data_IF_322783559072
#
_entry.id   IF_322783559072
#
_cell.length_a   1.000
_cell.length_b   1.000
_cell.length_c   1.000
_cell.angle_alpha   90.00
_cell.angle_beta   90.00
_cell.angle_gamma   90.00
#
_symmetry.space_group_name_H-M   'P 1'
#
loop_
_entity.id
_entity.type
_entity.pdbx_description
1 polymer ?
#
# COMPACT_ATOMS: atom_id res chain seq x y z
N UNK A 1 34.53 -34.74 -46.72
CA UNK A 1 33.48 -33.40 -46.77
C UNK A 1 33.32 -32.86 -45.68
N UNK A 2 34.07 -31.71 -45.21
CA UNK A 2 33.98 -30.90 -43.89
C UNK A 2 33.46 -29.18 -44.48
N UNK A 3 32.35 -29.32 -44.22
CA UNK A 3 31.86 -27.64 -44.33
C UNK A 3 32.50 -26.76 -43.00
N UNK A 4 32.41 -25.96 -43.25
CA UNK A 4 33.30 -24.79 -41.87
C UNK A 4 32.21 -24.51 -41.60
N UNK A 5 32.38 -24.48 -40.38
CA UNK A 5 31.23 -23.13 -39.73
C UNK A 5 32.03 -22.24 -39.32
N UNK A 6 31.60 -21.38 -40.31
CA UNK A 6 31.68 -19.71 -40.10
C UNK A 6 30.68 -19.48 -38.99
N UNK A 7 30.87 -18.15 -37.85
CA UNK A 7 30.30 -17.86 -36.42
C UNK A 7 29.67 -16.70 -37.40
N UNK A 8 28.30 -16.90 -36.95
CA UNK A 8 28.09 -15.00 -37.69
C UNK A 8 28.22 -13.94 -36.73
N UNK A 9 28.78 -13.49 -37.20
CA UNK A 9 29.46 -12.00 -37.63
C UNK A 9 28.08 -10.89 -37.65
N UNK A 10 26.77 -11.19 -37.31
CA UNK A 10 25.84 -10.62 -36.39
C UNK A 10 25.88 -10.08 -35.36
N UNK A 11 26.71 -8.31 -35.15
CA UNK A 11 26.41 -7.60 -34.59
C UNK A 11 24.71 -7.15 -34.49
N UNK A 12 24.95 -7.63 -33.33
CA UNK A 12 23.29 -6.89 -33.27
C UNK A 12 22.66 -5.56 -33.22
N UNK A 13 21.23 -5.58 -33.80
CA UNK A 13 21.08 -3.81 -34.12
C UNK A 13 21.18 -3.23 -33.25
N UNK A 14 22.22 -2.13 -33.15
CA UNK A 14 22.49 -1.01 -32.43
C UNK A 14 21.13 -0.14 -31.93
N UNK A 15 20.27 -0.55 -32.23
CA UNK A 15 19.12 0.00 -32.10
C UNK A 15 18.15 -0.28 -30.92
N UNK A 16 18.37 0.11 -29.45
CA UNK A 16 17.35 0.48 -28.82
C UNK A 16 17.99 0.54 -27.14
N UNK A 17 19.62 1.13 -27.23
CA UNK A 17 20.37 1.45 -26.06
C UNK A 17 19.78 2.98 -25.69
N UNK A 18 18.60 3.53 -25.86
CA UNK A 18 18.65 4.39 -24.59
C UNK A 18 16.88 3.96 -23.49
N UNK A 19 17.65 3.58 -22.26
CA UNK A 19 17.16 3.22 -21.15
C UNK A 19 16.55 4.46 -20.65
N UNK A 20 15.38 4.78 -20.91
CA UNK A 20 14.96 6.47 -20.59
C UNK A 20 15.13 6.16 -18.87
N UNK A 21 15.23 6.96 -18.16
CA UNK A 21 15.47 7.34 -16.90
C UNK A 21 13.61 6.45 -16.31
N UNK A 22 12.90 6.75 -16.59
CA UNK A 22 11.66 6.02 -16.48
C UNK A 22 11.55 4.68 -16.44
N UNK A 23 12.20 4.26 -17.56
CA UNK A 23 12.32 2.43 -17.42
C UNK A 23 13.23 2.57 -16.92
N UNK A 24 14.64 2.70 -16.32
CA UNK A 24 15.27 2.80 -15.43
C UNK A 24 14.61 2.06 -13.95
N UNK A 25 13.55 3.50 -13.18
CA UNK A 25 12.64 3.49 -12.02
C UNK A 25 12.02 2.19 -12.60
N UNK A 26 11.35 2.25 -13.56
CA UNK A 26 10.21 0.81 -14.00
C UNK A 26 11.02 -0.74 -13.76
N UNK A 27 12.37 -0.79 -14.06
CA UNK A 27 12.63 -2.10 -13.94
C UNK A 27 13.53 -2.41 -12.28
N UNK A 28 13.97 -1.11 -11.98
CA UNK A 28 14.64 -1.23 -10.26
C UNK A 28 13.00 -1.31 -9.49
N UNK A 29 12.04 -0.90 -9.64
CA UNK A 29 10.54 -1.35 -9.46
C UNK A 29 10.74 -2.91 -9.35
N UNK A 30 9.94 -3.69 -10.78
CA UNK A 30 9.97 -4.59 -10.89
C UNK A 30 10.71 -5.68 -10.32
N UNK A 31 11.93 -5.58 -9.86
CA UNK A 31 13.68 -6.47 -9.38
C UNK A 31 12.67 -6.22 -7.75
N UNK A 32 12.89 -4.99 -6.90
CA UNK A 32 12.67 -4.42 -5.68
C UNK A 32 11.05 -5.31 -5.48
N UNK A 33 10.21 -5.80 -6.13
CA UNK A 33 8.43 -6.50 -5.88
C UNK A 33 9.18 -7.77 -6.28
N UNK A 34 9.49 -8.08 -7.49
CA UNK A 34 10.14 -9.48 -7.06
C UNK A 34 11.17 -10.30 -6.09
N UNK A 35 11.91 -9.40 -5.37
CA UNK A 35 12.67 -9.46 -3.70
C UNK A 35 12.10 -9.63 -2.70
N UNK A 36 10.64 -8.76 -2.67
CA UNK A 36 9.83 -8.42 -1.62
C UNK A 36 8.81 -9.67 -2.10
N UNK A 37 8.40 -10.23 -2.98
CA UNK A 37 7.92 -11.95 -3.06
C UNK A 37 8.88 -12.79 -2.14
N UNK A 38 9.75 -12.69 -3.09
CA UNK A 38 11.02 -13.89 -2.54
C UNK A 38 11.00 -13.72 -1.09
N UNK A 39 11.51 -12.86 -0.36
CA UNK A 39 11.47 -12.79 1.11
C UNK A 39 10.15 -13.02 1.68
N UNK A 40 9.12 -12.62 1.32
CA UNK A 40 8.10 -12.93 1.77
C UNK A 40 7.31 -14.03 1.91
N UNK A 41 7.81 -14.97 0.79
CA UNK A 41 7.97 -16.49 0.65
C UNK A 41 6.16 -16.98 0.10
N UNK A 42 5.52 -17.82 0.82
CA UNK A 42 3.75 -18.14 0.69
C UNK A 42 3.52 -17.03 1.53
N UNK A 43 3.53 -16.69 2.07
CA UNK A 43 2.79 -15.51 3.34
C UNK A 43 2.52 -13.94 2.83
N UNK A 44 1.47 -13.98 3.04
CA UNK A 44 0.99 -12.66 2.67
C UNK A 44 1.54 -11.36 3.42
N UNK A 45 2.14 -10.13 2.93
CA UNK A 45 2.49 -9.11 3.70
C UNK A 45 1.51 -8.57 5.16
N UNK A 46 0.34 -9.19 4.80
CA UNK A 46 -0.92 -8.64 5.82
C UNK A 46 -0.71 -10.19 7.01
N UNK A 47 -0.22 -10.97 6.98
CA UNK A 47 -0.32 -12.35 7.56
C UNK A 47 1.44 -12.00 8.34
N UNK A 48 2.37 -11.55 7.46
CA UNK A 48 3.77 -11.08 8.02
C UNK A 48 3.73 -10.10 9.37
N UNK A 49 2.79 -8.72 8.97
CA UNK A 49 2.82 -7.63 9.73
C UNK A 49 1.41 -8.12 11.18
N UNK A 50 0.88 -9.35 10.93
CA UNK A 50 0.08 -10.08 11.99
C UNK A 50 0.86 -10.52 12.72
N UNK A 51 2.07 -11.09 12.41
CA UNK A 51 2.46 -12.25 13.58
C UNK A 51 3.41 -11.38 14.82
N UNK A 52 3.30 -10.00 14.53
CA UNK A 52 4.65 -9.16 15.30
C UNK A 52 5.83 -9.55 15.35
N UNK A 53 6.81 -10.66 14.24
CA UNK A 53 7.63 -11.47 14.42
C UNK A 53 8.15 -9.77 13.48
N UNK A 54 9.20 -9.38 13.96
CA UNK A 54 10.26 -8.53 12.95
C UNK A 54 10.82 -9.11 11.89
N UNK A 55 10.46 -8.74 10.92
CA UNK A 55 10.61 -8.67 9.30
C UNK A 55 11.87 -7.79 8.84
N UNK A 56 12.98 -7.43 9.44
CA UNK A 56 13.54 -6.35 8.50
C UNK A 56 13.89 -5.87 7.27
N UNK A 57 14.11 -7.44 6.06
CA UNK A 57 14.17 -7.73 5.43
C UNK A 57 13.20 -7.42 4.44
N UNK A 58 11.87 -7.78 4.61
CA UNK A 58 10.60 -7.67 4.07
C UNK A 58 10.52 -5.85 4.50
N UNK A 59 10.39 -5.65 5.41
CA UNK A 59 9.96 -4.24 5.70
C UNK A 59 11.18 -2.96 4.56
N UNK A 60 12.34 -3.50 4.89
CA UNK A 60 13.27 -2.58 3.78
C UNK A 60 13.20 -3.18 2.66
N UNK A 61 12.49 -4.16 2.05
CA UNK A 61 12.07 -4.28 0.55
C UNK A 61 10.63 -3.27 0.36
N UNK A 62 9.94 -3.58 1.32
CA UNK A 62 8.60 -2.61 1.29
C UNK A 62 8.89 -0.96 0.69
N UNK A 63 10.23 -0.51 1.84
CA UNK A 63 10.09 0.71 1.69
C UNK A 63 10.97 0.71 0.27
N UNK A 64 11.42 0.12 -0.46
CA UNK A 64 12.17 0.08 -2.07
C UNK A 64 11.11 0.41 -2.38
N UNK A 65 10.02 -0.65 -2.50
CA UNK A 65 9.36 -0.47 -3.49
C UNK A 65 8.54 0.78 -3.31
N UNK A 66 7.94 1.47 -2.16
CA UNK A 66 7.27 2.76 -1.97
C UNK A 66 7.48 3.64 -2.59
N UNK A 67 9.19 4.18 -2.56
CA UNK A 67 9.76 5.05 -2.96
C UNK A 67 9.88 4.67 -4.15
N UNK A 68 10.60 4.01 -4.81
CA UNK A 68 10.23 3.71 -6.71
C UNK A 68 8.98 3.94 -7.11
N UNK A 69 7.95 3.76 -6.65
CA UNK A 69 6.91 3.77 -6.94
C UNK A 69 6.00 5.43 -6.76
N UNK A 70 6.90 5.74 -5.75
CA UNK A 70 6.34 7.97 -5.75
C UNK A 70 7.35 8.46 -6.69
N UNK A 71 8.62 7.75 -7.12
CA UNK A 71 9.26 9.07 -7.98
C UNK A 71 8.54 8.63 -9.57
N UNK A 72 7.83 6.67 -9.71
CA UNK A 72 7.13 7.07 -11.12
C UNK A 72 6.15 7.53 -11.14
N UNK A 73 4.65 7.61 -9.74
CA UNK A 73 3.85 8.18 -9.67
C UNK A 73 4.18 9.73 -10.60
N UNK A 74 5.15 10.80 -9.94
CA UNK A 74 6.09 11.98 -9.83
C UNK A 74 6.25 12.26 -11.58
N UNK A 75 7.15 11.54 -12.00
CA UNK A 75 7.31 11.09 -13.83
C UNK A 75 5.87 11.01 -14.27
N UNK A 76 5.18 10.65 -14.18
CA UNK A 76 4.00 10.21 -14.92
C UNK A 76 2.81 11.51 -14.85
N UNK A 77 3.03 11.81 -14.02
CA UNK A 77 1.89 13.09 -13.44
C UNK A 77 2.64 14.05 -13.90
N UNK A 78 3.33 13.92 -14.90
CA UNK A 78 3.83 15.41 -15.83
C UNK A 78 3.34 15.49 -17.03
N UNK A 79 3.57 17.01 -17.59
CA UNK A 79 2.93 17.04 -19.01
C UNK A 79 3.81 16.68 -19.89
N UNK A 80 3.38 15.88 -21.24
CA UNK A 80 3.82 15.40 -22.14
C UNK A 80 4.51 16.08 -23.00
N UNK A 81 4.29 17.43 -23.02
CA UNK A 81 5.05 18.35 -24.19
C UNK A 81 6.72 18.71 -23.85
N UNK A 82 7.37 18.57 -23.25
CA UNK A 82 8.51 19.09 -22.77
C UNK A 82 9.73 18.33 -23.64
N UNK A 83 10.49 18.91 -24.18
CA UNK A 83 11.84 18.51 -24.72
C UNK A 83 12.58 17.43 -24.61
N UNK A 84 13.20 16.21 -24.72
CA UNK A 84 13.87 14.90 -24.40
C UNK A 84 14.66 15.53 -22.98
N UNK A 85 15.85 16.63 -23.62
CA UNK A 85 16.93 16.84 -22.41
C UNK A 85 16.28 17.90 -21.48
N UNK A 86 15.01 18.45 -21.81
CA UNK A 86 14.01 18.58 -20.22
C UNK A 86 13.37 17.73 -19.76
N UNK A 87 13.18 16.82 -20.48
CA UNK A 87 12.47 15.05 -19.93
C UNK A 87 13.96 14.77 -18.91
N UNK A 88 15.06 14.78 -19.12
CA UNK A 88 15.74 14.14 -18.26
C UNK A 88 15.97 14.35 -17.15
N UNK A 89 16.40 15.95 -17.25
CA UNK A 89 16.76 17.20 -16.13
C UNK A 89 15.41 16.95 -15.26
N UNK A 90 14.11 17.25 -16.03
CA UNK A 90 12.71 16.97 -15.09
C UNK A 90 13.12 15.37 -14.22
N UNK A 91 13.30 14.44 -14.84
CA UNK A 91 13.05 13.19 -14.08
C UNK A 91 14.13 12.99 -12.50
N UNK A 92 15.23 13.74 -13.34
CA UNK A 92 16.35 14.37 -12.07
C UNK A 92 15.75 14.75 -11.00
N UNK A 93 15.41 15.91 -11.19
CA UNK A 93 14.61 17.03 -10.17
C UNK A 93 13.50 15.75 -9.39
N UNK A 94 12.89 15.20 -10.03
CA UNK A 94 11.81 14.29 -9.68
C UNK A 94 12.02 13.29 -8.68
N UNK A 95 13.47 12.77 -9.03
CA UNK A 95 13.89 11.93 -7.88
C UNK A 95 14.80 12.42 -6.73
N UNK A 96 15.44 13.47 -6.96
CA UNK A 96 15.48 14.03 -5.82
C UNK A 96 14.83 15.13 -4.63
N UNK A 97 13.75 15.16 -5.80
CA UNK A 97 12.38 15.71 -4.58
C UNK A 97 11.67 14.59 -3.85
N UNK A 98 11.94 13.25 -4.27
CA UNK A 98 11.50 12.20 -3.60
C UNK A 98 12.36 11.89 -2.93
N UNK A 99 13.69 11.69 -3.37
CA UNK A 99 14.67 11.51 -1.63
C UNK A 99 15.04 12.48 -0.68
N UNK A 100 14.56 13.66 -0.71
CA UNK A 100 14.52 14.99 -0.03
C UNK A 100 13.34 14.39 1.15
N UNK A 101 12.02 14.30 0.17
CA UNK A 101 10.69 13.87 1.16
C UNK A 101 11.04 12.60 1.76
N UNK A 102 11.66 11.95 1.40
CA UNK A 102 12.18 10.05 2.04
C UNK A 102 13.00 10.61 2.97
N UNK A 103 14.17 11.40 3.00
CA UNK A 103 15.01 11.78 4.09
C UNK A 103 14.10 12.48 4.79
N UNK A 104 13.63 13.61 4.91
CA UNK A 104 12.85 14.71 5.47
C UNK A 104 11.81 13.27 6.43
N UNK A 105 11.19 12.30 6.00
CA UNK A 105 10.80 11.65 6.53
C UNK A 105 11.41 10.47 7.64
N UNK A 106 12.37 10.27 7.39
CA UNK A 106 13.32 9.20 8.20
C UNK A 106 13.96 10.08 9.48
N UNK A 107 13.90 11.46 8.71
CA UNK A 107 14.95 12.59 10.68
C UNK A 107 13.99 12.69 11.37
N UNK A 108 12.41 12.78 10.83
CA UNK A 108 11.06 12.95 11.89
C UNK A 108 10.68 11.76 12.54
N UNK A 109 11.24 10.74 11.60
CA UNK A 109 10.98 8.88 12.55
C UNK A 109 12.17 8.72 13.72
N UNK A 110 12.49 9.50 14.16
CA UNK A 110 13.50 9.07 15.29
C UNK A 110 13.27 8.07 16.12
N UNK A 111 11.84 8.18 16.49
CA UNK A 111 11.57 7.19 17.89
C UNK A 111 10.67 6.20 16.76
N UNK A 112 10.81 5.93 15.70
CA UNK A 112 9.99 4.70 15.18
C UNK A 112 10.98 3.16 15.85
N UNK A 113 9.53 2.01 15.31
CA UNK A 113 10.03 0.83 15.43
C UNK A 113 11.04 0.74 14.37
N UNK A 114 12.09 -0.61 14.96
CA UNK A 114 13.18 -1.27 14.13
C UNK A 114 12.58 -1.90 12.67
N UNK A 115 11.56 -2.42 12.58
CA UNK A 115 10.86 -2.27 11.10
C UNK A 115 10.34 -1.27 10.28
N UNK A 116 10.46 -0.35 10.93
CA UNK A 116 9.62 1.33 9.93
C UNK A 116 11.23 1.92 10.27
N UNK A 117 12.61 1.88 10.50
CA UNK A 117 13.77 1.67 10.04
C UNK A 117 14.24 1.45 9.05
N UNK A 118 14.10 0.03 9.35
CA UNK A 118 14.19 -0.81 7.63
C UNK A 118 13.47 -0.40 6.74
N UNK A 119 12.02 -0.03 7.21
CA UNK A 119 11.23 0.30 5.67
C UNK A 119 12.01 1.88 5.32
N UNK A 120 12.35 2.60 5.92
CA UNK A 120 12.61 3.93 5.42
C UNK A 120 14.16 4.15 5.08
N UNK A 121 14.96 3.27 5.40
CA UNK A 121 16.37 2.58 4.93
C UNK A 121 16.36 2.19 3.31
N UNK A 122 15.45 1.46 3.47
CA UNK A 122 15.07 0.69 2.11
C UNK A 122 14.74 1.72 0.97
N UNK A 123 14.33 2.57 1.63
CA UNK A 123 13.45 3.73 0.26
C UNK A 123 14.37 4.77 0.75
N UNK A 124 14.82 5.29 1.09
CA UNK A 124 16.35 6.25 1.39
C UNK A 124 17.93 5.39 -0.33
N UNK A 125 17.63 3.91 0.50
CA UNK A 125 19.34 3.26 -0.20
C UNK A 125 18.48 3.46 -1.94
N UNK A 126 17.47 2.72 -1.86
CA UNK A 126 16.67 3.06 -3.40
C UNK A 126 16.85 4.18 -3.81
N UNK A 127 16.90 5.36 -3.34
CA UNK A 127 16.65 6.51 -4.08
C UNK A 127 18.46 7.01 -4.29
N UNK A 128 19.25 6.98 -3.60
CA UNK A 128 20.77 7.10 -3.51
C UNK A 128 21.19 5.97 -4.85
N UNK A 129 20.75 4.85 -4.55
CA UNK A 129 21.36 4.48 -6.07
C UNK A 129 20.89 4.59 -7.19
N UNK A 130 19.55 5.05 -7.29
CA UNK A 130 19.53 5.92 -8.29
C UNK A 130 19.79 6.84 -9.05
N UNK A 131 19.98 8.04 -7.93
CA UNK A 131 21.03 9.40 -7.77
C UNK A 131 22.40 8.78 -8.43
N UNK A 132 23.06 8.18 -8.13
CA UNK A 132 24.72 7.44 -8.20
C UNK A 132 24.19 7.02 -9.45
N UNK A 133 23.53 6.11 -9.86
CA UNK A 133 23.41 5.69 -11.35
C UNK A 133 22.91 6.52 -12.39
N UNK A 134 22.42 7.59 -12.06
CA UNK A 134 21.87 9.03 -13.22
C UNK A 134 23.09 9.72 -13.05
N UNK A 135 24.10 9.99 -12.38
CA UNK A 135 25.16 10.46 -11.96
C UNK A 135 26.34 9.91 -12.71
N UNK A 136 26.52 8.25 -12.72
CA UNK A 136 27.25 7.91 -12.88
C UNK A 136 27.47 7.34 -14.43
N UNK A 137 25.94 7.71 -15.20
CA UNK A 137 26.00 7.48 -16.22
C UNK A 137 25.23 8.74 -16.83
N UNK A 138 25.31 10.21 -16.94
CA UNK A 138 25.07 11.15 -17.22
C UNK A 138 24.35 10.93 -18.77
N UNK A 139 24.83 10.05 -19.80
CA UNK A 139 24.82 9.70 -20.90
C UNK A 139 24.29 7.82 -20.83
N UNK A 140 23.85 7.27 -20.07
CA UNK A 140 22.95 6.24 -19.81
C UNK A 140 21.80 6.34 -20.71
N UNK A 141 21.39 7.69 -21.48
CA UNK A 141 20.99 8.14 -22.18
C UNK A 141 21.38 7.70 -24.11
N UNK A 142 22.76 6.61 -23.66
CA UNK A 142 23.47 6.82 -24.54
C UNK A 142 24.67 5.69 -24.73
N UNK A 143 24.81 4.93 -23.66
CA UNK A 143 25.82 3.88 -24.02
C UNK A 143 25.88 2.88 -22.69
N UNK A 144 25.62 1.80 -23.82
CA UNK A 144 26.21 0.32 -22.84
C UNK A 144 27.08 -0.52 -22.56
N UNK A 145 27.90 -0.04 -22.11
CA UNK A 145 28.74 -0.93 -20.66
C UNK A 145 29.17 -0.79 -19.84
N UNK A 146 28.01 -1.22 -18.95
CA UNK A 146 28.78 -1.48 -17.07
C UNK A 146 28.31 -2.86 -16.59
N UNK A 147 28.25 -3.24 -15.55
CA UNK A 147 28.30 -4.77 -14.55
C UNK A 147 27.76 -4.60 -13.81
N UNK A 148 27.32 -5.51 -13.25
CA UNK A 148 26.27 -5.47 -12.84
C UNK A 148 26.97 -5.16 -10.54
N UNK A 149 25.86 -4.42 -10.18
CA UNK A 149 26.37 -3.73 -8.59
C UNK A 149 26.60 -5.15 -7.42
N UNK A 150 27.37 -5.30 -7.61
CA UNK A 150 27.56 -6.18 -6.32
C UNK A 150 26.99 -5.64 -4.72
N UNK A 151 26.47 -7.11 -4.42
CA UNK A 151 25.54 -7.20 -3.04
C UNK A 151 26.33 -6.76 -1.53
N UNK A 152 26.07 -5.27 -1.26
CA UNK A 152 26.51 -5.01 0.14
C UNK A 152 25.32 -5.34 0.90
N UNK A 153 25.84 -5.57 2.31
CA UNK A 153 25.09 -5.98 3.40
C UNK A 153 25.26 -5.15 4.63
N UNK A 154 23.90 -4.96 5.37
CA UNK A 154 24.29 -4.16 5.88
C UNK A 154 24.64 -4.07 7.87
N UNK A 155 25.29 -3.25 8.20
CA UNK A 155 25.55 -3.71 9.83
C UNK A 155 24.63 -3.25 11.02
N UNK A 156 24.23 -4.18 12.19
CA UNK A 156 23.33 -3.74 13.19
C UNK A 156 24.09 -2.99 14.12
N UNK A 157 23.26 -2.13 14.42
CA UNK A 157 23.58 -1.13 15.31
C UNK A 157 22.47 -0.75 16.03
N UNK A 158 22.22 -1.60 17.56
CA UNK A 158 20.95 -1.14 18.42
C UNK A 158 21.12 0.22 19.30
N UNK A 159 20.58 1.01 19.93
CA UNK A 159 20.43 2.04 21.15
C UNK A 159 18.92 1.73 21.72
N UNK A 160 19.36 2.49 23.21
CA UNK A 160 17.88 1.72 23.68
C UNK A 160 16.62 3.11 23.49
N UNK A 161 15.94 2.66 24.42
CA UNK A 161 14.18 2.95 24.07
C UNK A 161 14.21 4.13 25.18
N UNK A 162 13.53 5.33 24.48
CA UNK A 162 12.85 6.21 25.47
C UNK A 162 11.48 6.57 25.35
N UNK A 163 10.63 6.41 25.97
CA UNK A 163 9.19 6.59 25.75
C UNK A 163 8.89 8.10 25.24
N UNK A 164 7.61 8.72 24.53
CA UNK A 164 6.79 9.20 25.31
C UNK A 164 5.64 9.87 23.74
N UNK A 165 4.24 9.72 24.37
CA UNK A 165 3.33 11.09 23.81
C UNK A 165 2.64 10.80 22.96
N UNK A 166 1.34 10.42 22.93
CA UNK A 166 0.22 9.98 22.60
C UNK A 166 -0.74 11.08 22.11
N UNK A 167 -0.42 11.87 20.57
CA UNK A 167 -1.23 12.64 20.30
C UNK A 167 -3.02 12.35 20.04
N UNK A 168 -3.64 12.62 21.16
CA UNK A 168 -4.92 12.61 20.98
C UNK A 168 -5.90 12.75 20.06
N UNK A 169 -6.78 11.69 19.48
CA UNK A 169 -7.46 11.94 18.08
C UNK A 169 -8.60 11.84 18.24
N UNK A 170 -9.05 13.17 17.99
CA UNK A 170 -10.70 13.54 17.71
C UNK A 170 -11.17 12.62 17.32
N UNK A 171 -12.51 12.13 18.30
CA UNK A 171 -13.37 10.95 17.83
C UNK A 171 -14.86 11.47 17.24
N UNK A 172 -15.00 12.62 17.25
CA UNK A 172 -16.30 13.03 16.91
C UNK A 172 -16.66 12.92 15.47
N UNK A 173 -15.76 13.35 14.15
CA UNK A 173 -16.14 13.07 12.85
C UNK A 173 -16.90 11.44 12.68
N UNK A 174 -16.10 10.26 13.14
CA UNK A 174 -15.92 9.31 12.62
C UNK A 174 -17.36 8.91 13.17
N UNK A 175 -17.63 9.53 14.43
CA UNK A 175 -18.99 9.07 15.17
C UNK A 175 -20.02 9.16 14.39
N UNK A 176 -19.92 10.89 13.99
CA UNK A 176 -20.86 11.80 13.11
C UNK A 176 -21.08 10.82 11.65
N UNK A 177 -20.33 10.36 11.21
CA UNK A 177 -20.31 9.69 10.04
C UNK A 177 -21.11 8.52 10.33
N UNK A 178 -20.70 7.64 10.98
CA UNK A 178 -21.41 6.71 11.40
C UNK A 178 -23.27 6.44 11.70
N UNK A 179 -23.34 7.97 12.47
CA UNK A 179 -24.73 8.32 12.99
C UNK A 179 -25.64 8.13 11.16
N UNK A 180 -24.54 9.25 10.25
CA UNK A 180 -25.56 9.44 8.99
C UNK A 180 -25.53 8.13 7.95
N UNK A 181 -24.89 7.38 8.25
CA UNK A 181 -24.61 6.01 7.36
C UNK A 181 -25.53 4.80 7.91
N UNK A 182 -25.91 4.71 9.15
CA UNK A 182 -26.50 3.80 9.87
C UNK A 182 -27.78 3.44 9.41
N UNK A 183 -28.83 4.25 9.41
CA UNK A 183 -30.16 4.31 9.16
C UNK A 183 -30.05 3.85 7.35
N UNK A 184 -29.62 4.32 6.39
CA UNK A 184 -29.34 3.91 4.97
C UNK A 184 -29.29 2.70 4.96
N UNK A 185 -28.18 2.47 5.70
CA UNK A 185 -27.52 1.13 5.72
C UNK A 185 -28.45 -0.15 6.17
N UNK A 186 -29.46 0.59 7.05
CA UNK A 186 -30.08 -0.62 8.10
C UNK A 186 -31.39 -0.53 7.19
N UNK A 187 -31.94 0.35 6.22
CA UNK A 187 -32.83 0.14 5.76
C UNK A 187 -32.92 -0.67 4.20
N UNK A 188 -31.59 -0.65 3.85
CA UNK A 188 -31.28 -1.53 3.01
C UNK A 188 -31.23 -3.07 3.18
N UNK A 189 -30.23 -3.36 4.36
CA UNK A 189 -30.35 -4.50 4.76
C UNK A 189 -31.81 -5.07 5.72
N UNK A 190 -32.81 -4.42 6.03
CA UNK A 190 -33.74 -4.87 6.19
C UNK A 190 -34.86 -5.14 5.02
N UNK A 191 -34.29 -4.21 3.76
CA UNK A 191 -35.27 -4.68 2.55
C UNK A 191 -34.59 -5.72 2.17
N UNK A 192 -32.90 -6.11 2.27
CA UNK A 192 -32.63 -7.63 1.49
C UNK A 192 -33.15 -8.61 2.34
N UNK A 193 -33.29 -8.78 3.80
CA UNK A 193 -33.75 -9.75 4.72
C UNK A 193 -35.32 -10.25 4.92
N UNK A 194 -36.05 -9.59 4.15
CA UNK A 194 -37.56 -9.71 4.04
C UNK A 194 -38.03 -8.72 4.68
N UNK A 195 -38.18 -8.04 4.74
CA UNK A 195 -38.90 -6.75 5.35
C UNK A 195 -38.58 -6.19 7.02
N UNK A 196 -39.51 -5.39 7.16
CA UNK A 196 -40.10 -4.77 8.37
C UNK A 196 -41.06 -5.52 9.34
N UNK A 197 -40.35 -6.08 10.32
CA UNK A 197 -41.58 -7.32 11.05
C UNK A 197 -41.20 -6.91 12.67
N UNK A 198 -40.73 -5.67 13.00
CA UNK A 198 -40.12 -5.70 14.81
C UNK A 198 -41.01 -6.58 15.73
N UNK A 199 -42.50 -6.77 15.64
CA UNK A 199 -43.56 -7.18 16.49
C UNK A 199 -43.28 -8.31 16.59
N UNK A 200 -42.77 -9.17 15.59
CA UNK A 200 -42.79 -10.60 15.11
C UNK A 200 -41.40 -11.45 15.11
N UNK A 201 -40.30 -10.55 14.41
CA UNK A 201 -39.15 -10.42 14.82
C UNK A 201 -38.18 -9.92 15.76
N UNK A 202 -38.23 -9.75 16.99
CA UNK A 202 -37.01 -8.81 17.45
C UNK A 202 -36.19 -8.51 17.12
N UNK A 203 -35.75 -10.22 18.16
CA UNK A 203 -34.16 -10.51 17.97
C UNK A 203 -33.75 -10.47 16.92
N UNK A 204 -33.94 -11.05 15.70
CA UNK A 204 -33.91 -10.76 14.03
C UNK A 204 -33.51 -8.88 13.76
N UNK A 205 -34.75 -7.87 13.96
CA UNK A 205 -34.46 -6.86 14.12
C UNK A 205 -33.20 -6.23 14.48
N UNK A 206 -33.04 -6.30 16.05
CA UNK A 206 -31.95 -6.37 16.94
C UNK A 206 -30.25 -6.51 15.90
N UNK A 207 -30.24 -7.72 15.67
CA UNK A 207 -29.50 -7.76 15.46
C UNK A 207 -29.28 -7.55 13.57
N UNK A 208 -29.52 -7.06 13.25
CA UNK A 208 -30.01 -6.22 11.43
C UNK A 208 -29.44 -4.72 12.16
N UNK A 209 -30.04 -4.00 13.17
CA UNK A 209 -29.65 -2.70 13.95
C UNK A 209 -28.32 -2.82 14.44
N UNK A 210 -27.64 -3.79 14.71
CA UNK A 210 -26.05 -4.01 15.45
C UNK A 210 -25.64 -3.93 13.93
N UNK A 211 -25.88 -4.61 13.19
CA UNK A 211 -25.19 -4.81 11.93
C UNK A 211 -24.84 -3.93 11.01
N UNK A 212 -25.77 -2.97 10.96
CA UNK A 212 -26.14 -1.56 10.32
C UNK A 212 -25.13 -0.61 10.98
N UNK A 213 -25.29 -0.72 12.53
CA UNK A 213 -24.49 0.20 13.10
C UNK A 213 -22.28 -0.65 12.96
N UNK A 214 -22.33 -1.58 13.34
CA UNK A 214 -21.09 -1.70 13.15
C UNK A 214 -20.73 -2.07 11.06
N UNK A 215 -21.53 -2.48 10.55
CA UNK A 215 -21.40 -1.53 9.06
C UNK A 215 -20.71 -0.39 8.39
N UNK A 216 -21.77 0.60 8.83
CA UNK A 216 -21.81 1.50 8.81
C UNK A 216 -20.36 2.86 9.62
N UNK A 217 -19.81 1.99 10.54
CA UNK A 217 -18.58 2.05 11.50
C UNK A 217 -17.49 1.40 10.47
N UNK A 218 -17.28 0.75 9.87
CA UNK A 218 -16.78 -0.08 9.01
C UNK A 218 -16.35 0.91 7.66
N UNK A 219 -17.58 1.47 7.24
CA UNK A 219 -17.69 2.42 6.11
C UNK A 219 -16.82 3.73 6.63
N UNK A 220 -17.75 4.39 7.45
CA UNK A 220 -17.13 5.79 7.72
C UNK A 220 -15.24 5.54 8.68
N UNK A 221 -14.52 4.40 8.47
CA UNK A 221 -13.38 4.75 8.51
C UNK A 221 -12.87 4.86 6.92
N UNK A 222 -13.56 4.60 5.71
CA UNK A 222 -12.92 5.27 3.93
C UNK A 222 -13.40 6.68 3.61
N UNK A 223 -13.62 7.07 4.66
CA UNK A 223 -14.18 8.53 3.95
C UNK A 223 -13.05 9.63 4.49
N UNK A 224 -12.27 10.41 4.18
CA UNK A 224 -11.53 10.87 4.16
C UNK A 224 -11.78 11.98 4.93
N UNK A 225 -10.67 12.81 5.71
CA UNK A 225 -10.85 13.81 6.95
C UNK A 225 -10.98 15.09 6.25
N UNK A 226 -11.48 16.17 7.14
CA UNK A 226 -11.73 16.97 6.58
C UNK A 226 -10.75 17.97 5.92
N UNK A 227 -10.16 18.16 4.93
CA UNK A 227 -8.52 18.79 4.28
C UNK A 227 -8.06 17.90 3.61
N UNK A 228 -8.47 16.79 3.28
CA UNK A 228 -7.09 15.36 2.94
C UNK A 228 -7.81 15.52 1.41
N UNK A 229 -9.05 16.26 0.72
CA UNK A 229 -9.75 16.14 -0.84
C UNK A 229 -10.59 15.30 -0.87
N UNK A 230 -11.43 15.28 -2.06
CA UNK A 230 -12.54 14.27 -2.14
C UNK A 230 -12.13 13.13 -2.16
N UNK A 231 -10.58 12.60 -2.28
CA UNK A 231 -10.57 11.16 -2.79
C UNK A 231 -10.54 10.19 -1.62
N UNK A 232 -12.00 9.47 -2.09
CA UNK A 232 -11.23 8.19 -1.23
C UNK A 232 -9.77 7.62 -0.57
N UNK A 233 -9.91 7.27 0.92
CA UNK A 233 -8.65 6.51 1.27
C UNK A 233 -8.95 5.12 1.36
N UNK A 234 -8.51 5.12 -0.08
CA UNK A 234 -8.47 3.33 -0.35
C UNK A 234 -7.63 2.36 0.47
N UNK A 235 -6.63 3.26 1.11
CA UNK A 235 -5.06 2.68 1.50
C UNK A 235 -4.75 2.34 0.58
N UNK A 236 -3.26 2.23 0.45
CA UNK A 236 -2.23 1.49 -0.33
C UNK A 236 -2.19 -0.13 -0.32
N UNK A 237 -3.05 -0.93 0.31
CA UNK A 237 -3.10 -2.75 0.15
C UNK A 237 -4.59 -2.88 0.05
N UNK A 238 -4.72 -4.19 -0.84
CA UNK A 238 -5.05 -4.98 -1.06
C UNK A 238 -6.48 -5.31 0.42
N UNK A 239 -5.46 -5.31 1.27
CA UNK A 239 -6.49 -5.87 2.92
C UNK A 239 -7.44 -4.88 3.25
N UNK A 240 -7.28 -3.49 2.56
CA UNK A 240 -8.08 -2.17 3.10
C UNK A 240 -9.39 -2.30 2.16
N UNK A 241 -9.41 -3.52 1.02
CA UNK A 241 -10.80 -3.51 0.54
C UNK A 241 -11.35 -4.66 1.03
N UNK A 242 -10.88 -5.76 1.46
CA UNK A 242 -11.74 -7.08 2.50
C UNK A 242 -12.71 -6.64 3.57
N UNK A 243 -12.52 -5.27 4.64
CA UNK A 243 -13.28 -5.21 5.42
C UNK A 243 -14.50 -4.37 4.21
N UNK A 244 -14.43 -3.97 3.74
CA UNK A 244 -15.91 -3.66 2.62
C UNK A 244 -16.29 -5.12 1.89
N UNK A 245 -16.04 -5.99 1.79
CA UNK A 245 -16.57 -6.93 1.14
C UNK A 245 -17.31 -7.72 1.87
N UNK A 246 -17.00 -7.51 3.40
CA UNK A 246 -17.55 -8.33 4.77
C UNK A 246 -18.92 -7.93 4.78
N UNK A 247 -19.37 -6.42 4.70
CA UNK A 247 -20.30 -5.56 4.32
C UNK A 247 -21.20 -6.42 3.19
N UNK A 248 -20.76 -6.70 2.22
CA UNK A 248 -21.96 -7.06 1.11
C UNK A 248 -22.41 -8.26 1.44
N UNK A 249 -21.22 -9.28 1.57
CA UNK A 249 -21.73 -10.13 2.43
C UNK A 249 -22.60 -10.90 3.31
N UNK A 250 -22.49 -9.78 4.25
CA UNK A 250 -23.51 -9.74 5.62
C UNK A 250 -24.72 -9.28 4.77
N UNK A 251 -25.14 -8.56 3.74
CA UNK A 251 -26.56 -8.15 3.03
C UNK A 251 -26.79 -9.62 2.38
N UNK A 252 -25.52 -10.10 1.43
CA UNK A 252 -25.56 -11.27 1.44
C UNK A 252 -26.69 -12.83 2.07
N UNK A 253 -25.96 -12.49 2.88
CA UNK A 253 -26.08 -13.58 3.84
C UNK A 253 -27.78 -13.47 4.30
N UNK A 254 -27.70 -12.37 4.80
CA UNK A 254 -29.38 -11.79 5.30
C UNK A 254 -30.34 -12.20 4.12
N UNK A 255 -29.90 -11.91 3.02
CA UNK A 255 -30.67 -12.03 1.69
C UNK A 255 -31.40 -13.42 0.89
N UNK A 256 -30.06 -14.54 2.04
CA UNK A 256 -30.34 -16.52 1.78
C UNK A 256 -31.47 -16.68 2.51
N UNK A 257 -31.44 -16.42 3.48
CA UNK A 257 -32.69 -16.86 4.67
C UNK A 257 -33.27 -15.67 5.15
N UNK A 258 -34.14 -15.46 4.79
CA UNK A 258 -35.06 -14.02 5.72
C UNK A 258 -35.48 -14.30 6.88
N UNK A 259 -35.04 -13.35 7.59
CA UNK A 259 -36.10 -13.48 8.68
C UNK A 259 -35.51 -14.79 10.03
N UNK A 260 -34.31 -14.58 9.63
CA UNK A 260 -33.32 -16.48 10.57
C UNK A 260 -32.49 -15.74 11.36
N UNK A 261 -32.84 -15.66 12.78
CA UNK A 261 -31.89 -14.76 13.79
C UNK A 261 -30.57 -15.51 13.79
N UNK A 262 -30.16 -17.01 13.67
CA UNK A 262 -28.89 -17.42 13.29
C UNK A 262 -28.08 -16.63 11.88
N UNK A 263 -28.68 -16.54 10.32
CA UNK A 263 -27.91 -15.91 9.97
C UNK A 263 -27.97 -14.20 10.10
N UNK A 264 -28.58 -13.40 10.77
CA UNK A 264 -28.61 -12.46 11.20
C UNK A 264 -27.05 -12.50 12.22
N UNK A 265 -27.11 -13.19 12.82
CA UNK A 265 -25.76 -13.50 14.13
C UNK A 265 -24.89 -13.82 13.36
N UNK A 266 -24.51 -14.10 12.44
CA UNK A 266 -23.47 -14.55 11.54
C UNK A 266 -23.31 -13.45 10.79
N UNK A 267 -24.31 -12.73 10.14
CA UNK A 267 -23.81 -11.07 9.63
C UNK A 267 -22.88 -10.58 10.66
N UNK A 268 -23.54 -10.69 11.67
CA UNK A 268 -23.20 -9.29 13.03
C UNK A 268 -21.32 -9.92 12.79
N UNK A 269 -21.32 -11.26 13.37
CA UNK A 269 -19.70 -11.93 13.36
C UNK A 269 -18.74 -11.39 12.27
N UNK A 270 -19.46 -11.52 11.10
CA UNK A 270 -18.49 -11.13 9.68
C UNK A 270 -18.23 -9.81 9.91
N UNK A 271 -19.18 -9.09 9.83
CA UNK A 271 -18.80 -7.37 9.90
C UNK A 271 -17.67 -6.98 10.94
N UNK A 272 -18.51 -7.33 12.03
CA UNK A 272 -17.65 -6.96 13.43
C UNK A 272 -15.92 -7.44 13.38
N UNK A 273 -15.62 -8.80 12.61
CA UNK A 273 -14.53 -9.30 12.10
C UNK A 273 -13.91 -8.43 10.87
N UNK A 274 -14.89 -7.94 10.17
CA UNK A 274 -13.97 -6.72 9.20
C UNK A 274 -13.36 -5.57 10.03
N UNK A 275 -14.58 -5.35 10.77
CA UNK A 275 -13.84 -3.83 11.97
C UNK A 275 -12.45 -3.93 12.76
N UNK A 276 -12.80 -4.97 13.48
CA UNK A 276 -11.34 -5.45 13.96
C UNK A 276 -10.25 -5.67 13.66
N UNK A 277 -10.23 -6.04 12.35
CA UNK A 277 -9.46 -6.53 11.37
C UNK A 277 -8.54 -4.49 10.96
N UNK A 278 -9.54 -4.01 10.65
CA UNK A 278 -9.49 -2.86 10.42
C UNK A 278 -8.88 -1.57 11.38
N UNK A 279 -9.08 -1.74 12.57
CA UNK A 279 -9.12 -0.82 13.54
C UNK A 279 -7.55 -1.40 14.16
N UNK A 280 -7.55 -2.41 13.80
CA UNK A 280 -6.00 -3.23 13.92
C UNK A 280 -4.64 -2.98 13.09
N UNK A 281 -5.50 -3.55 12.11
CA UNK A 281 -4.31 -2.76 11.08
C UNK A 281 -4.13 -1.39 10.41
N UNK A 282 -4.69 -0.47 10.92
CA UNK A 282 -4.66 0.66 10.54
C UNK A 282 -3.76 1.47 11.12
N UNK A 283 -3.60 0.46 12.50
CA UNK A 283 -2.04 1.34 12.73
C UNK A 283 -0.21 0.57 13.02
N UNK A 284 -0.39 -0.15 11.72
CA UNK A 284 0.99 -0.80 11.28
C UNK A 284 1.11 -1.07 9.72
N UNK A 285 0.05 -0.43 9.25
CA UNK A 285 0.72 -0.66 7.48
C UNK A 285 0.64 0.71 6.99
N UNK A 286 0.66 1.84 7.94
CA UNK A 286 0.46 3.35 7.35
C UNK A 286 1.27 4.21 8.07
N UNK A 287 2.77 4.20 8.84
CA UNK A 287 2.98 5.70 9.25
C UNK A 287 3.21 6.67 7.75
N UNK A 288 2.51 7.49 8.22
CA UNK A 288 2.91 8.64 7.38
C UNK A 288 3.67 9.98 7.52
#
# INVERSE_FOLDING_TARGET
MHLPLTPPTGRPPEGDARADLASLVLARRRDAVQRLTAAAGSSSLCTLSRSGTPRPAVKYLEGTVAALSDVRRALRDRPGDAEPATTDAAARASIDEARERWLARRGRSAASSSDWQAYLDGAVDALDELVATAERYPDAAGGADSPAPGIVTPLTRSAPPREHGTRTWRPGRRAAATTVLAPPLFAALVATGGGWTPLSAPLWTALVALTSVVGAATLSTYLPLRGQGRRPNAGCTPCAAMSAVTVLGAAWLLGSAPLQPTMAAVALAAVTFGLVQRVTGAGTACAT
#
